data_IF_837380680575
#
_entry.id   IF_837380680575
#
_cell.length_a   1.000
_cell.length_b   1.000
_cell.length_c   1.000
_cell.angle_alpha   90.00
_cell.angle_beta   90.00
_cell.angle_gamma   90.00
#
_symmetry.space_group_name_H-M   'P 1'
#
loop_
_entity.id
_entity.type
_entity.pdbx_description
1 polymer ?
#
# COMPACT_ATOMS: atom_id res chain seq x y z
N UNK A 1 -10.95 4.33 0.36
CA UNK A 1 -10.97 4.19 -1.31
C UNK A 1 -11.36 3.31 -1.27
N UNK A 2 -11.72 3.22 -2.48
CA UNK A 2 -12.20 1.55 -3.37
C UNK A 2 -10.95 0.80 -4.01
N UNK A 3 -11.07 -0.36 -4.60
CA UNK A 3 -10.42 -1.31 -4.99
C UNK A 3 -9.82 0.04 -6.55
N UNK A 4 -8.47 -0.30 -6.82
CA UNK A 4 -7.86 0.28 -8.21
C UNK A 4 -8.54 0.04 -9.18
N UNK A 5 -8.90 -1.22 -9.53
CA UNK A 5 -9.61 -1.70 -10.59
C UNK A 5 -11.09 -0.93 -10.93
N UNK A 6 -11.77 -0.23 -9.93
CA UNK A 6 -12.71 0.51 -9.66
C UNK A 6 -12.86 2.16 -10.31
N UNK A 7 -11.38 2.08 -10.42
CA UNK A 7 -11.19 3.64 -10.66
C UNK A 7 -11.09 4.04 -12.35
N UNK A 8 -11.81 5.25 -12.04
CA UNK A 8 -11.80 5.68 -13.96
C UNK A 8 -10.23 6.41 -14.07
N UNK A 9 -9.60 6.66 -13.26
CA UNK A 9 -8.40 7.53 -13.42
C UNK A 9 -7.43 6.27 -13.29
N UNK A 10 -5.97 6.28 -14.26
CA UNK A 10 -4.83 5.48 -13.85
C UNK A 10 -3.93 5.77 -12.60
N UNK A 11 -3.97 5.39 -10.77
CA UNK A 11 -3.35 5.46 -10.33
C UNK A 11 -2.04 5.60 -10.03
N UNK A 12 -1.45 4.70 -11.37
CA UNK A 12 0.04 5.07 -11.76
C UNK A 12 0.35 6.11 -12.18
N UNK A 13 -0.64 6.48 -13.16
CA UNK A 13 0.02 8.14 -13.52
C UNK A 13 0.19 9.28 -12.33
N UNK A 14 -1.32 8.89 -11.76
CA UNK A 14 -0.85 9.61 -10.52
C UNK A 14 -0.39 9.47 -9.85
N UNK A 15 0.40 8.73 -9.21
CA UNK A 15 2.07 8.45 -8.28
C UNK A 15 2.90 9.80 -9.01
N UNK A 16 3.08 9.34 -10.46
CA UNK A 16 3.98 9.73 -10.70
C UNK A 16 3.80 11.47 -10.96
N UNK A 17 2.87 12.54 -10.79
CA UNK A 17 2.63 13.94 -10.80
C UNK A 17 3.16 13.85 -9.55
N UNK A 18 3.36 13.63 -8.34
CA UNK A 18 2.88 14.32 -7.11
C UNK A 18 4.35 13.87 -6.71
N UNK A 19 4.78 14.26 -5.10
CA UNK A 19 6.12 14.11 -4.56
C UNK A 19 5.74 12.52 -3.57
N UNK A 20 4.98 12.43 -3.10
CA UNK A 20 4.85 11.52 -2.19
C UNK A 20 3.24 11.18 -2.47
N UNK A 21 3.26 9.74 -2.20
CA UNK A 21 1.49 9.36 -2.21
C UNK A 21 1.32 8.28 -1.15
N UNK A 22 0.34 8.92 -0.25
CA UNK A 22 -0.05 8.33 0.89
C UNK A 22 -1.09 7.38 0.59
N UNK A 23 -0.91 5.83 0.57
CA UNK A 23 -1.92 4.96 -0.22
C UNK A 23 -2.69 4.13 1.10
N UNK A 24 -4.00 3.96 1.24
CA UNK A 24 -4.42 2.77 1.81
C UNK A 24 -3.90 1.44 2.01
N UNK A 25 -3.39 1.14 3.01
CA UNK A 25 -3.14 -0.38 3.51
C UNK A 25 -3.36 -0.93 4.92
N UNK A 26 -4.94 -0.25 4.66
CA UNK A 26 -5.87 -1.01 5.68
C UNK A 26 -5.48 -2.79 5.88
N UNK A 27 -5.70 -3.70 4.81
CA UNK A 27 -5.20 -4.94 5.04
C UNK A 27 -3.84 -5.30 3.75
N UNK A 28 -3.08 -6.24 4.26
CA UNK A 28 -2.28 -6.77 3.50
C UNK A 28 -2.25 -7.74 2.21
N UNK A 29 -3.33 -8.77 2.70
CA UNK A 29 -3.92 -9.55 2.12
C UNK A 29 -5.24 -10.44 2.65
N UNK A 30 -5.83 -11.24 2.05
CA UNK A 30 -7.03 -11.78 2.27
C UNK A 30 -6.63 -12.27 3.31
N UNK A 31 -6.00 -13.49 4.03
CA UNK A 31 -5.47 -14.25 5.33
C UNK A 31 -5.82 -13.57 6.29
N UNK A 32 -6.15 -12.27 6.84
CA UNK A 32 -6.23 -11.64 7.97
C UNK A 32 -7.71 -11.50 7.77
N UNK A 33 -8.53 -11.93 7.36
CA UNK A 33 -10.14 -11.69 7.62
C UNK A 33 -10.30 -13.09 6.77
N UNK A 34 -10.29 -14.86 7.38
CA UNK A 34 -10.56 -16.03 6.75
C UNK A 34 -12.03 -16.15 7.18
N UNK A 35 -12.32 -16.39 5.68
CA UNK A 35 -13.80 -16.77 6.00
C UNK A 35 -14.78 -15.76 5.61
N UNK A 36 -13.98 -14.51 5.01
CA UNK A 36 -14.66 -13.42 4.54
C UNK A 36 -14.42 -13.56 3.35
N UNK A 37 -15.66 -13.03 1.92
CA UNK A 37 -15.82 -13.04 1.28
C UNK A 37 -14.67 -11.29 0.43
N UNK A 38 -13.18 -11.59 0.60
CA UNK A 38 -12.72 -10.25 -0.20
C UNK A 38 -13.07 -9.93 -0.73
N UNK A 39 -13.76 -9.99 -2.05
CA UNK A 39 -14.26 -9.34 -2.78
C UNK A 39 -15.26 -7.95 -2.12
N UNK A 40 -15.92 -7.76 -1.26
CA UNK A 40 -16.69 -6.96 -0.87
C UNK A 40 -16.04 -6.26 -0.15
N UNK A 41 -14.66 -6.11 0.12
CA UNK A 41 -14.12 -5.25 1.05
C UNK A 41 -13.54 -4.01 0.02
N UNK A 42 -14.09 -2.97 0.70
CA UNK A 42 -13.81 -1.95 -0.75
C UNK A 42 -12.47 -0.93 -0.28
N UNK A 43 -10.82 -1.77 0.34
CA UNK A 43 -10.02 -1.51 0.40
C UNK A 43 -8.91 -2.28 -0.29
N UNK A 44 -8.34 -1.70 -1.43
CA UNK A 44 -7.23 -2.68 -2.23
C UNK A 44 -6.20 -3.19 -0.85
N UNK A 45 -5.82 -4.35 -1.12
CA UNK A 45 -4.40 -5.19 -0.51
C UNK A 45 -3.29 -4.61 -0.75
N UNK A 46 -2.26 -4.55 0.43
CA UNK A 46 -1.20 -4.24 0.23
C UNK A 46 -0.55 -4.89 -1.10
N UNK A 47 -1.20 -6.11 -1.67
CA UNK A 47 0.10 -7.05 -2.49
C UNK A 47 -1.15 -6.32 -3.92
N UNK A 48 -2.20 -5.88 -3.48
CA UNK A 48 -2.87 -5.82 -4.84
C UNK A 48 -2.08 -3.95 -5.36
N UNK A 49 -2.03 -3.20 -4.80
CA UNK A 49 -1.05 -2.02 -4.91
C UNK A 49 0.20 -2.55 -4.99
N UNK A 50 0.90 -2.97 -4.52
CA UNK A 50 2.86 -3.37 -4.52
C UNK A 50 2.87 -4.32 -6.47
N UNK A 51 1.75 -4.92 -6.69
CA UNK A 51 1.63 -5.39 -7.80
C UNK A 51 1.32 -4.53 -9.29
N UNK A 52 0.45 -3.74 -8.67
CA UNK A 52 -0.26 -2.63 -9.82
C UNK A 52 1.18 -1.28 -9.90
N UNK A 53 2.14 -0.64 -8.71
CA UNK A 53 3.22 -0.43 -8.91
C UNK A 53 4.51 -0.83 -9.15
N UNK A 54 4.43 -2.06 -8.86
CA UNK A 54 5.84 -2.85 -9.50
C UNK A 54 6.25 -2.28 -10.83
N UNK A 55 5.78 -1.94 -11.59
CA UNK A 55 6.01 -1.73 -12.98
C UNK A 55 6.54 -0.14 -13.11
N UNK A 56 6.34 0.58 -12.06
CA UNK A 56 7.35 2.25 -11.98
C UNK A 56 8.92 1.44 -11.25
N UNK A 57 9.87 2.79 -11.61
CA UNK A 57 11.26 2.30 -11.51
C UNK A 57 11.17 2.43 -9.85
N UNK A 58 12.40 2.64 -9.00
CA UNK A 58 12.57 2.14 -7.76
C UNK A 58 12.36 4.00 -7.10
N UNK A 59 12.83 4.63 -8.13
CA UNK A 59 12.95 6.68 -7.47
C UNK A 59 11.07 6.67 -7.29
N UNK A 60 10.51 6.25 -8.22
CA UNK A 60 9.14 6.07 -8.09
C UNK A 60 8.06 5.42 -7.22
N UNK A 61 8.87 4.31 -7.21
CA UNK A 61 7.75 3.35 -5.98
C UNK A 61 8.39 3.81 -4.21
N UNK A 62 9.54 4.79 -4.22
CA UNK A 62 9.40 5.18 -3.08
C UNK A 62 9.15 6.35 -2.87
N UNK A 63 8.35 7.15 -3.27
CA UNK A 63 7.14 7.98 -3.65
C UNK A 63 5.87 7.36 -2.34
N UNK A 64 5.80 6.03 -2.67
CA UNK A 64 4.76 5.34 -2.31
C UNK A 64 4.98 5.29 -0.30
N UNK A 65 4.08 5.64 0.71
CA UNK A 65 3.59 5.28 1.64
C UNK A 65 2.59 4.91 2.46
N UNK A 66 2.42 3.28 2.71
CA UNK A 66 1.42 3.11 3.27
C UNK A 66 0.75 3.42 4.14
N UNK A 67 -0.42 3.54 4.66
CA UNK A 67 -1.35 4.35 5.64
C UNK A 67 -2.65 3.85 6.18
N UNK A 68 -3.17 3.49 7.69
CA UNK A 68 -4.34 2.95 7.65
C UNK A 68 -4.40 1.40 8.08
N UNK A 69 -3.03 1.19 8.65
CA UNK A 69 -3.01 -0.44 8.91
C UNK A 69 -4.06 -0.91 10.16
N UNK A 70 -5.13 -1.92 9.46
CA UNK A 70 -5.76 -2.73 10.48
C UNK A 70 -5.01 -3.22 11.13
N UNK A 71 -5.36 -3.48 12.80
CA UNK A 71 -4.69 -3.95 14.05
C UNK A 71 -4.39 -5.69 13.38
N UNK A 72 -5.13 -6.10 11.99
CA UNK A 72 -4.40 -7.52 12.02
C UNK A 72 -3.33 -7.57 10.78
N UNK A 73 -3.08 -6.42 10.47
CA UNK A 73 -1.84 -6.08 9.51
C UNK A 73 -0.30 -6.83 9.93
N UNK A 74 -0.11 -7.31 9.22
CA UNK A 74 1.10 -8.12 9.48
C UNK A 74 2.46 -6.47 9.53
N UNK A 75 2.02 -6.07 8.72
CA UNK A 75 2.98 -4.14 8.41
C UNK A 75 3.22 -3.92 9.90
N UNK A 76 2.41 -4.26 11.11
CA UNK A 76 2.92 -3.59 12.35
C UNK A 76 4.08 -3.49 12.70
N UNK A 77 4.19 -5.14 12.11
CA UNK A 77 5.56 -5.95 13.06
C UNK A 77 6.65 -5.53 11.96
N UNK A 78 8.19 -5.03 12.15
CA UNK A 78 9.04 -4.80 11.47
C UNK A 78 10.14 -6.29 11.32
N UNK A 79 9.86 -7.08 12.17
CA UNK A 79 10.61 -8.13 11.99
C UNK A 79 9.53 -9.04 11.21
N UNK A 80 8.38 -9.15 10.43
CA UNK A 80 7.31 -9.84 9.79
C UNK A 80 8.13 -9.99 7.95
N UNK A 81 7.83 -10.77 7.72
CA UNK A 81 8.24 -11.47 5.94
C UNK A 81 7.35 -10.08 5.66
N UNK A 82 6.20 -10.06 5.43
CA UNK A 82 5.32 -9.13 4.63
C UNK A 82 5.92 -7.70 4.74
N UNK A 83 6.26 -7.27 5.97
CA UNK A 83 6.74 -5.52 6.19
C UNK A 83 8.32 -5.57 5.59
N UNK A 84 9.40 -6.81 5.67
CA UNK A 84 10.42 -7.02 4.90
C UNK A 84 10.48 -6.99 3.41
N UNK A 85 8.98 -7.50 2.95
CA UNK A 85 9.27 -7.57 1.36
C UNK A 85 8.12 -6.07 1.02
N UNK A 86 7.53 -5.13 1.73
CA UNK A 86 7.19 -4.02 1.23
C UNK A 86 8.76 -3.33 1.08
N UNK A 87 9.26 -3.12 2.15
CA UNK A 87 10.67 -2.52 2.20
C UNK A 87 11.31 -2.99 1.09
N UNK A 88 11.92 -4.42 0.69
CA UNK A 88 12.80 -4.49 0.07
C UNK A 88 12.16 -4.15 -1.44
N UNK A 89 11.31 -3.99 -1.62
CA UNK A 89 10.41 -4.07 -3.21
C UNK A 89 10.40 -2.44 -3.33
N UNK A 90 10.97 -1.38 -2.45
CA UNK A 90 11.02 0.09 -2.25
C UNK A 90 9.66 0.90 -1.86
N UNK A 91 9.29 0.04 -1.29
CA UNK A 91 7.68 1.20 -0.71
C UNK A 91 8.03 1.21 1.22
N UNK A 92 7.20 2.36 1.35
CA UNK A 92 7.61 2.65 2.98
C UNK A 92 6.10 2.74 3.40
N UNK A 93 6.08 2.49 5.11
CA UNK A 93 4.96 2.51 5.59
C UNK A 93 5.29 4.32 6.49
N UNK A 94 3.86 4.87 6.57
CA UNK A 94 3.99 6.41 6.72
C UNK A 94 3.89 6.01 8.78
N UNK A 95 4.83 7.08 8.91
CA UNK A 95 4.63 6.74 10.98
C UNK A 95 4.01 8.26 11.24
N UNK A 96 3.50 8.08 12.40
CA UNK A 96 2.71 8.90 13.33
C UNK A 96 3.47 10.11 13.39
N UNK A 97 3.36 10.79 13.23
CA UNK A 97 4.57 12.09 13.62
C UNK A 97 5.78 12.43 12.65
N UNK A 98 5.58 11.36 11.41
CA UNK A 98 6.72 11.77 10.02
C UNK A 98 6.32 13.27 9.37
N UNK A 99 7.57 13.30 8.79
CA UNK A 99 7.56 14.70 8.41
C UNK A 99 8.02 14.86 6.99
N UNK A 100 7.12 15.05 6.09
CA UNK A 100 7.35 15.19 4.62
C UNK A 100 8.01 16.27 4.19
N UNK A 101 9.35 16.27 3.41
CA UNK A 101 10.12 17.90 2.76
C UNK A 101 9.47 18.11 1.35
N UNK A 102 8.80 18.92 1.00
CA UNK A 102 8.06 18.86 0.21
C UNK A 102 9.05 20.18 -0.99
#
# INVERSE_FOLDING_TARGET
IDKWQLWDEDIVELVQTVDYALLDATFYNAEELPGRDMSEIPHPFVIESMALFDRLDAEERAKIHFIHLNHSNPLWNPQSDAFKEVEARGYHLAWKGQIFNL
#
